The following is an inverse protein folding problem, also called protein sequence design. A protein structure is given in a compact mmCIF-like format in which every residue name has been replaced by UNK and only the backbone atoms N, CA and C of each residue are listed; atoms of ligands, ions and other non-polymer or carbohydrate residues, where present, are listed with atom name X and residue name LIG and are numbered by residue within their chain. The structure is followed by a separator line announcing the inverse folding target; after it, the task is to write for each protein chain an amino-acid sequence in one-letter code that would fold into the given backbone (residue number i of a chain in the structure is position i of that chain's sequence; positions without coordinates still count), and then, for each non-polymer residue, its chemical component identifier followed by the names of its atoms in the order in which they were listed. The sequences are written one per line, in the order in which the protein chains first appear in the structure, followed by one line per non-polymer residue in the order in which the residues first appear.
data_IF_031805410713
#
_entry.id   IF_031805410713
#
_cell.length_a   1.000
_cell.length_b   1.000
_cell.length_c   1.000
_cell.angle_alpha   90.00
_cell.angle_beta   90.00
_cell.angle_gamma   90.00
#
_symmetry.space_group_name_H-M   'P 1'
#
loop_
_entity.id
_entity.type
_entity.pdbx_description
1 polymer ?
#
# COMPACT_ATOMS: atom_id res chain seq x y z
N UNK A 1 -10.50 -1.10 -9.78
CA UNK A 1 -10.28 0.21 -11.10
C UNK A 1 -10.99 -0.68 -12.12
N UNK A 2 -10.40 -1.10 -12.96
CA UNK A 2 -10.64 -1.50 -14.24
C UNK A 2 -11.83 -0.93 -15.00
N UNK A 3 -12.95 -2.12 -13.91
CA UNK A 3 -14.09 -2.96 -13.68
C UNK A 3 -15.16 -0.86 -13.88
N UNK A 4 -14.78 -0.76 -12.48
CA UNK A 4 -15.78 0.76 -12.10
C UNK A 4 -14.83 1.94 -13.46
N UNK A 5 -13.93 1.89 -13.79
CA UNK A 5 -13.72 2.85 -15.04
C UNK A 5 -14.41 2.39 -16.51
N UNK A 6 -14.59 1.47 -16.61
CA UNK A 6 -15.43 0.96 -18.19
C UNK A 6 -16.91 1.09 -17.76
N UNK A 7 -16.92 1.13 -16.80
CA UNK A 7 -18.49 0.65 -16.34
C UNK A 7 -19.21 2.59 -16.20
N UNK A 8 -18.23 3.69 -16.03
CA UNK A 8 -18.19 4.94 -16.04
C UNK A 8 -17.90 5.57 -17.37
N UNK A 9 -17.25 5.00 -18.42
CA UNK A 9 -17.18 5.24 -19.50
C UNK A 9 -18.25 5.14 -20.14
N UNK A 10 -18.51 4.02 -19.99
CA UNK A 10 -20.30 3.43 -20.94
C UNK A 10 -21.50 4.76 -20.50
N UNK A 11 -21.19 5.08 -18.75
CA UNK A 11 -22.00 5.74 -18.54
C UNK A 11 -21.80 7.52 -19.15
N UNK A 12 -20.72 7.63 -20.21
CA UNK A 12 -20.57 8.92 -20.30
C UNK A 12 -20.12 9.90 -18.91
N UNK A 13 -19.56 8.86 -17.69
CA UNK A 13 -19.15 9.86 -16.51
C UNK A 13 -17.59 9.95 -16.76
N UNK A 14 -17.30 10.77 -17.91
CA UNK A 14 -16.20 10.98 -18.10
C UNK A 14 -15.40 11.16 -16.61
N UNK A 15 -16.03 12.24 -16.38
CA UNK A 15 -15.11 13.21 -15.05
C UNK A 15 -14.78 12.16 -13.93
N UNK A 16 -15.87 11.15 -14.05
CA UNK A 16 -15.85 10.24 -12.20
C UNK A 16 -14.57 9.01 -13.05
N UNK A 17 -14.49 8.54 -14.25
CA UNK A 17 -13.42 7.67 -14.50
C UNK A 17 -11.98 7.91 -14.19
N UNK A 18 -12.09 9.79 -14.60
CA UNK A 18 -10.53 10.61 -14.85
C UNK A 18 -9.98 10.63 -12.90
N UNK A 19 -10.92 10.58 -12.35
CA UNK A 19 -10.85 11.05 -11.24
C UNK A 19 -10.62 9.71 -10.46
N UNK A 20 -11.10 8.78 -10.62
CA UNK A 20 -10.85 6.91 -10.15
C UNK A 20 -9.41 6.99 -10.25
N UNK A 21 -8.93 7.12 -11.53
CA UNK A 21 -7.61 6.80 -12.43
C UNK A 21 -6.34 7.82 -11.16
N UNK A 22 -6.65 9.05 -11.39
CA UNK A 22 -5.97 9.42 -9.98
C UNK A 22 -5.78 9.22 -9.06
N UNK A 23 -7.14 8.86 -8.34
CA UNK A 23 -7.15 8.55 -7.13
C UNK A 23 -6.30 7.18 -6.64
N UNK A 24 -5.91 6.08 -7.54
CA UNK A 24 -5.54 5.18 -7.56
C UNK A 24 -4.04 5.45 -7.91
N UNK A 25 -4.36 6.10 -8.31
CA UNK A 25 -2.28 6.30 -9.17
C UNK A 25 -1.58 7.00 -7.88
N UNK A 26 -2.27 7.80 -7.54
CA UNK A 26 -1.66 8.49 -6.15
C UNK A 26 -1.87 7.72 -5.06
N UNK A 27 -2.66 7.39 -4.50
CA UNK A 27 -3.30 7.02 -3.25
C UNK A 27 -2.74 5.36 -2.87
N UNK A 28 -2.67 4.81 -4.08
CA UNK A 28 -2.74 3.25 -4.12
C UNK A 28 -1.37 3.17 -4.07
N UNK A 29 -1.27 3.29 -5.91
CA UNK A 29 0.32 2.54 -6.65
C UNK A 29 1.39 3.54 -6.22
N UNK A 30 1.53 4.87 -5.75
CA UNK A 30 2.51 5.85 -6.03
C UNK A 30 2.45 5.54 -4.13
N UNK A 31 1.80 6.44 -3.03
CA UNK A 31 1.67 6.01 -1.81
C UNK A 31 2.17 5.18 -1.36
N UNK A 32 1.44 3.49 -2.02
CA UNK A 32 1.42 3.00 -1.04
C UNK A 32 2.35 1.14 -1.47
N UNK A 33 1.87 1.17 -2.80
CA UNK A 33 2.67 -0.36 -3.89
C UNK A 33 3.84 -0.11 -4.21
N UNK A 34 4.41 1.27 -4.51
CA UNK A 34 5.93 1.34 -4.65
C UNK A 34 6.66 1.01 -3.52
N UNK A 35 6.11 1.99 -2.33
CA UNK A 35 7.34 1.71 -1.05
C UNK A 35 7.19 0.28 -0.53
N UNK A 36 5.88 -0.63 -0.50
CA UNK A 36 5.57 -1.84 -0.11
C UNK A 36 6.26 -2.94 -1.11
N UNK A 37 6.53 -2.63 -2.32
CA UNK A 37 7.19 -3.51 -3.21
C UNK A 37 8.90 -2.98 -3.04
N UNK A 38 9.69 -2.14 -2.21
CA UNK A 38 11.15 -2.10 -1.89
C UNK A 38 11.31 -2.96 -0.93
N UNK A 39 10.99 -3.26 -0.01
CA UNK A 39 12.25 -4.57 0.61
C UNK A 39 11.87 -5.77 -0.17
N UNK A 40 11.16 -5.99 -1.17
CA UNK A 40 11.40 -7.54 -2.21
C UNK A 40 12.52 -7.14 -3.14
N UNK A 41 12.60 -5.83 -4.00
CA UNK A 41 13.29 -5.56 -4.44
C UNK A 41 14.67 -5.57 -4.17
N UNK A 42 15.14 -5.10 -2.79
CA UNK A 42 16.25 -4.91 -2.19
C UNK A 42 16.65 -5.97 -1.00
N UNK A 43 15.67 -7.20 -1.54
CA UNK A 43 15.78 -8.39 -0.62
C UNK A 43 16.86 -9.42 -0.54
N UNK A 44 17.86 -9.07 -1.69
CA UNK A 44 18.46 -10.11 -2.01
C UNK A 44 18.32 -11.69 -3.21
N UNK A 45 16.84 -11.81 -2.71
CA UNK A 45 16.22 -13.30 -2.99
C UNK A 45 15.95 -12.33 -5.19
N UNK A 46 16.58 -13.08 -5.94
CA UNK A 46 16.60 -12.48 -7.29
C UNK A 46 15.02 -12.69 -8.08
N UNK A 47 14.46 -14.35 -7.48
CA UNK A 47 13.07 -14.50 -7.58
C UNK A 47 11.93 -13.42 -6.87
N UNK A 48 12.02 -13.19 -6.01
CA UNK A 48 11.39 -12.17 -5.32
C UNK A 48 11.09 -10.78 -5.91
N UNK A 49 12.61 -10.45 -6.34
CA UNK A 49 12.89 -8.76 -6.77
C UNK A 49 12.04 -9.07 -8.21
N UNK A 50 13.00 -10.34 -8.90
CA UNK A 50 11.87 -10.27 -10.41
C UNK A 50 10.26 -10.15 -10.38
N UNK A 51 9.91 -11.17 -9.37
CA UNK A 51 8.11 -10.98 -9.13
C UNK A 51 7.63 -9.95 -9.26
N UNK A 52 8.31 -9.14 -8.09
CA UNK A 52 7.64 -7.28 -7.87
C UNK A 52 8.04 -6.84 -8.72
N UNK A 53 9.18 -6.80 -9.20
CA UNK A 53 8.97 -6.00 -11.06
C UNK A 53 8.02 -6.27 -12.32
N UNK A 54 8.20 -7.42 -12.23
CA UNK A 54 6.40 -8.12 -12.90
C UNK A 54 5.36 -7.56 -12.73
N UNK A 55 4.76 -8.00 -11.46
CA UNK A 55 3.75 -6.57 -11.30
C UNK A 55 3.59 -5.70 -10.86
N UNK A 56 4.90 -4.20 -11.09
CA UNK A 56 5.12 -3.19 -10.79
C UNK A 56 4.36 -2.85 -12.09
N UNK A 57 5.50 -3.54 -13.21
CA UNK A 57 5.27 -3.28 -14.59
C UNK A 57 3.93 -3.37 -15.16
N UNK A 58 3.50 -4.67 -14.86
CA UNK A 58 2.16 -5.24 -15.08
C UNK A 58 0.93 -4.19 -14.81
N UNK A 59 1.15 -3.56 -13.59
CA UNK A 59 0.12 -2.60 -13.06
C UNK A 59 -0.02 -1.15 -13.67
N UNK A 60 1.52 -0.57 -13.73
CA UNK A 60 1.66 0.37 -14.36
C UNK A 60 1.06 0.63 -15.96
N UNK A 61 1.65 -0.51 -16.60
CA UNK A 61 1.22 -0.35 -18.13
C UNK A 61 -0.57 -0.41 -18.34
N UNK A 62 -1.02 -1.21 -17.36
CA UNK A 62 -2.70 -0.99 -17.08
C UNK A 62 -2.81 0.34 -16.64
N UNK A 63 -2.67 1.10 -15.74
CA UNK A 63 -2.75 1.88 -15.72
C UNK A 63 -2.59 3.18 -16.90
N UNK A 64 -1.34 3.03 -17.49
CA UNK A 64 -1.04 4.16 -18.64
C UNK A 64 -2.02 3.63 -19.90
N UNK A 65 -2.40 2.66 -19.94
CA UNK A 65 -3.93 2.22 -20.61
C UNK A 65 -5.16 2.90 -20.38
N UNK A 66 -5.28 2.71 -18.89
CA UNK A 66 -6.51 3.88 -18.44
C UNK A 66 -6.07 5.48 -18.52
N UNK A 67 -5.07 5.45 -18.90
CA UNK A 67 -5.13 7.25 -18.46
C UNK A 67 -5.13 7.66 -20.44
N UNK A 68 -4.71 6.89 -20.80
CA UNK A 68 -4.18 7.21 -22.85
C UNK A 68 -5.58 7.95 -23.14
N UNK A 69 -6.60 7.57 -22.62
CA UNK A 69 -7.99 8.17 -23.25
C UNK A 69 -7.67 9.94 -22.92
N UNK A 70 -7.72 10.40 -21.43
CA UNK A 70 -7.24 11.57 -21.43
C UNK A 70 -6.08 12.27 -21.03
N UNK A 71 -4.55 11.40 -21.29
CA UNK A 71 -3.43 12.25 -21.35
C UNK A 71 -2.46 11.07 -22.50
N UNK A 72 -2.73 11.37 -23.81
CA UNK A 72 -2.77 10.78 -24.98
C UNK A 72 -0.34 10.71 -24.84
N UNK A 73 -0.41 11.49 -24.91
CA UNK A 73 1.29 12.36 -25.08
C UNK A 73 2.20 11.53 -24.12
N UNK A 74 1.75 11.68 -22.71
CA UNK A 74 2.86 11.58 -21.67
C UNK A 74 2.65 9.91 -21.58
N UNK A 75 1.69 9.41 -21.56
CA UNK A 75 1.45 7.83 -21.42
C UNK A 75 2.04 7.13 -22.70
N UNK A 76 1.57 7.68 -23.86
CA UNK A 76 2.73 6.92 -24.31
C UNK A 76 4.21 7.23 -24.56
N UNK A 77 4.51 8.36 -23.95
CA UNK A 77 6.27 8.71 -23.97
C UNK A 77 6.56 7.50 -22.95
N UNK A 78 5.73 7.55 -22.00
CA UNK A 78 6.43 6.67 -20.61
C UNK A 78 6.41 5.22 -20.94
N UNK A 79 4.81 4.42 -22.08
CA UNK A 79 5.23 3.53 -22.49
C UNK A 79 6.21 3.20 -23.22
N UNK A 80 6.44 3.67 -24.48
CA UNK A 80 7.80 3.01 -25.03
C UNK A 80 9.27 3.21 -24.08
N UNK A 81 9.17 3.64 -23.13
CA UNK A 81 10.21 3.64 -22.28
C UNK A 81 10.41 2.34 -21.55
N UNK A 82 9.40 1.51 -21.25
CA UNK A 82 8.96 0.48 -20.64
C UNK A 82 9.18 -0.63 -22.05
N UNK A 83 9.16 -2.08 -20.66
CA UNK A 83 9.22 -3.55 -21.87
C UNK A 83 7.52 -3.65 -22.13
N UNK A 84 7.29 -3.25 -23.57
CA UNK A 84 6.29 -3.60 -24.22
C UNK A 84 5.98 -4.23 -25.67
N UNK A 85 5.02 -4.83 -25.37
CA UNK A 85 4.88 -5.10 -27.29
C UNK A 85 3.66 -4.68 -28.01
N UNK A 86 3.91 -4.43 -29.24
CA UNK A 86 3.08 -3.46 -30.18
C UNK A 86 3.89 -1.70 -30.32
N UNK A 87 3.18 -1.56 -31.65
CA UNK A 87 4.00 -0.46 -32.16
C UNK A 87 3.82 1.03 -31.18
N UNK A 88 2.20 1.22 -30.57
CA UNK A 88 1.53 2.26 -30.13
C UNK A 88 0.50 2.04 -28.75
N UNK A 89 0.69 2.71 -27.98
CA UNK A 89 -0.26 2.37 -26.59
C UNK A 89 -1.53 3.02 -27.30
N UNK A 90 -1.92 3.52 -28.04
CA UNK A 90 -3.14 3.62 -28.45
C UNK A 90 -3.98 2.68 -29.60
N UNK A 91 -3.67 1.67 -29.65
CA UNK A 91 -3.97 0.26 -30.41
C UNK A 91 -3.76 -0.82 -29.67
N UNK A 92 -3.11 -0.67 -28.12
CA UNK A 92 -2.96 -1.74 -27.39
C UNK A 92 -4.56 -1.62 -26.59
N UNK A 93 -4.84 -3.37 -26.21
CA UNK A 93 -5.98 -3.42 -25.66
C UNK A 93 -5.84 -2.79 -24.42
N UNK A 94 -7.76 -2.42 -24.40
CA UNK A 94 -7.64 -1.37 -23.26
C UNK A 94 -8.20 -2.53 -22.07
N UNK A 95 -7.44 -2.02 -20.76
CA UNK A 95 -7.80 -2.86 -19.67
C UNK A 95 -9.57 -3.59 -19.60
N UNK A 96 -9.31 -4.85 -19.01
CA UNK A 96 -10.65 -5.20 -18.74
C UNK A 96 -10.54 -5.98 -16.92
N UNK A 97 -11.19 -6.12 -16.45
CA UNK A 97 -11.82 -6.86 -15.23
C UNK A 97 -11.62 -8.06 -15.66
N UNK A 98 -10.75 -8.66 -14.69
CA UNK A 98 -10.41 -10.39 -14.96
C UNK A 98 -10.67 -10.99 -13.48
N UNK A 99 -12.08 -11.86 -13.22
CA UNK A 99 -12.10 -12.38 -11.87
C UNK A 99 -11.25 -12.95 -11.32
N UNK A 100 -10.25 -14.18 -12.07
CA UNK A 100 -8.85 -14.92 -11.76
C UNK A 100 -8.00 -13.97 -10.90
N UNK A 101 -7.54 -12.46 -11.25
CA UNK A 101 -6.99 -11.97 -10.74
C UNK A 101 -7.67 -10.86 -9.73
N UNK A 102 -8.73 -10.91 -8.88
CA UNK A 102 -9.33 -10.83 -7.35
C UNK A 102 -8.79 -11.35 -6.97
N UNK A 103 -8.41 -10.89 -5.19
CA UNK A 103 -8.14 -11.41 -4.31
C UNK A 103 -8.31 -10.73 -2.76
N UNK A 104 -10.01 -11.05 -3.14
CA UNK A 104 -10.77 -9.85 -1.61
C UNK A 104 -10.40 -10.53 -0.15
N UNK A 105 -9.84 -11.42 -0.70
CA UNK A 105 -9.13 -11.71 1.18
C UNK A 105 -8.29 -11.19 1.37
N UNK A 106 -6.55 -11.40 0.57
CA UNK A 106 -5.63 -10.79 1.00
C UNK A 106 -5.57 -9.12 0.52
N UNK A 107 -6.67 -8.99 -0.17
CA UNK A 107 -6.95 -7.19 -0.55
C UNK A 107 -7.34 -6.89 1.30
N UNK A 108 -8.50 -7.52 1.49
CA UNK A 108 -9.17 -7.49 3.46
C UNK A 108 -7.72 -7.30 4.43
N UNK A 109 -7.26 -8.43 3.87
CA UNK A 109 -5.91 -8.57 5.48
C UNK A 109 -5.29 -7.53 5.06
N UNK A 110 -4.48 -7.44 4.07
CA UNK A 110 -3.71 -5.89 3.60
C UNK A 110 -4.12 -4.93 3.85
N UNK A 111 -4.91 -4.65 3.84
CA UNK A 111 -5.90 -3.27 4.25
C UNK A 111 -6.14 -2.82 5.49
N UNK A 112 -5.85 -4.40 6.70
CA UNK A 112 -5.90 -3.91 7.66
C UNK A 112 -4.37 -3.53 8.27
N UNK A 113 -3.09 -3.85 7.41
CA UNK A 113 -1.78 -3.17 7.84
C UNK A 113 -1.59 -2.09 7.33
N UNK A 114 -2.07 -2.21 6.49
CA UNK A 114 -2.16 -0.52 6.15
C UNK A 114 -3.18 0.27 6.82
N UNK A 115 -4.19 0.00 7.38
CA UNK A 115 -4.54 0.88 8.42
C UNK A 115 -3.53 1.19 10.07
N UNK A 116 -3.30 0.29 10.18
CA UNK A 116 -2.52 0.13 11.37
C UNK A 116 -1.31 0.62 11.24
N UNK A 117 -1.10 0.66 9.97
CA UNK A 117 0.80 1.73 10.03
C UNK A 117 0.08 3.04 9.69
N UNK A 118 -0.96 3.83 9.17
CA UNK A 118 -1.74 4.87 8.98
C UNK A 118 -1.73 5.35 10.58
N UNK A 119 -2.50 4.63 10.99
CA UNK A 119 -2.73 4.89 12.83
C UNK A 119 -1.74 4.51 13.50
N UNK A 120 -0.42 4.22 13.55
CA UNK A 120 0.62 4.02 14.25
C UNK A 120 1.23 5.78 13.26
N UNK A 121 1.25 5.78 12.30
CA UNK A 121 2.07 7.06 11.85
C UNK A 121 0.90 8.63 12.22
N UNK A 122 0.21 8.60 12.48
CA UNK A 122 -0.70 9.50 12.20
C UNK A 122 -0.75 9.99 14.19
N UNK A 123 -0.66 8.90 15.29
CA UNK A 123 -0.44 8.84 16.33
C UNK A 123 0.98 9.81 16.91
N UNK A 124 1.97 8.53 15.96
CA UNK A 124 3.25 9.46 15.91
C UNK A 124 3.29 11.29 15.47
N UNK A 125 2.95 11.24 14.37
CA UNK A 125 2.76 12.51 14.29
C UNK A 125 2.40 13.98 15.07
N UNK A 126 1.04 13.40 15.64
CA UNK A 126 0.88 14.42 16.70
C UNK A 126 1.43 14.58 17.78
N UNK A 127 1.99 13.83 18.33
CA UNK A 127 3.22 13.52 19.41
C UNK A 127 4.74 14.54 18.71
N UNK A 128 5.06 14.60 17.65
CA UNK A 128 6.21 15.25 17.29
C UNK A 128 7.60 14.17 17.07
N UNK A 129 6.79 12.94 17.15
CA UNK A 129 7.80 11.93 16.92
C UNK A 129 8.34 11.55 15.81
N UNK A 130 9.88 11.85 15.54
CA UNK A 130 10.53 11.80 14.29
C UNK A 130 10.92 10.45 13.66
N UNK A 131 10.75 10.62 12.31
CA UNK A 131 10.83 9.04 11.37
C UNK A 131 12.19 8.42 12.03
N UNK A 132 13.23 9.05 12.29
CA UNK A 132 14.24 8.36 12.52
C UNK A 132 14.23 7.73 14.42
N UNK A 133 13.48 7.86 14.66
CA UNK A 133 12.90 7.10 16.22
C UNK A 133 11.74 6.28 16.17
N UNK A 134 12.86 4.94 16.53
CA UNK A 134 12.08 3.95 16.32
C UNK A 134 11.50 3.34 17.70
N UNK A 135 10.78 2.50 17.55
CA UNK A 135 9.98 2.04 18.77
C UNK A 135 9.58 1.13 18.97
N UNK A 136 9.56 -0.14 20.06
CA UNK A 136 8.65 -1.71 20.16
C UNK A 136 7.26 -0.96 19.84
N UNK A 137 6.73 -1.67 18.76
CA UNK A 137 5.13 -1.60 18.55
C UNK A 137 4.16 -3.21 19.31
N UNK A 138 3.28 -3.00 20.06
CA UNK A 138 2.81 -3.94 20.44
C UNK A 138 1.71 -3.99 19.35
N UNK A 139 0.99 -5.26 18.84
CA UNK A 139 -0.48 -5.11 18.14
C UNK A 139 -1.19 -6.07 18.74
N UNK A 140 -1.94 -5.47 19.10
CA UNK A 140 -3.17 -6.54 20.23
C UNK A 140 -4.42 -6.86 19.22
N UNK A 141 -4.66 -7.92 18.62
CA UNK A 141 -5.45 -8.31 17.32
C UNK A 141 -5.89 -10.13 17.90
N UNK A 142 -7.18 -10.21 17.16
CA UNK A 142 -8.03 -11.83 16.22
C UNK A 142 -7.03 -12.15 15.57
N UNK A 143 -6.62 -11.29 14.46
CA UNK A 143 -6.01 -11.40 13.77
C UNK A 143 -4.93 -11.21 12.92
N UNK A 144 -4.18 -12.24 13.86
CA UNK A 144 -2.84 -12.23 14.34
C UNK A 144 -2.08 -12.69 13.19
N UNK A 145 -2.51 -13.48 12.25
CA UNK A 145 -1.88 -14.01 10.62
C UNK A 145 -1.67 -12.96 9.90
N UNK A 146 -2.98 -12.28 9.43
CA UNK A 146 -3.28 -11.42 8.62
C UNK A 146 -1.73 -10.35 9.11
N UNK A 147 -1.25 -9.62 10.10
CA UNK A 147 -0.48 -9.10 10.69
C UNK A 147 0.95 -9.65 10.65
N UNK A 148 1.19 -11.12 10.81
CA UNK A 148 1.86 -11.58 10.79
C UNK A 148 3.30 -11.09 9.20
N UNK A 149 2.12 -11.79 8.30
CA UNK A 149 2.20 -11.38 6.90
C UNK A 149 2.52 -10.48 6.44
N UNK A 150 2.07 -9.46 7.25
CA UNK A 150 2.51 -7.78 6.72
C UNK A 150 4.03 -7.31 7.71
N UNK A 151 3.92 -7.98 8.43
CA UNK A 151 5.15 -7.44 9.45
C UNK A 151 6.09 -6.75 8.99
N UNK A 152 7.01 -7.34 7.82
CA UNK A 152 7.89 -6.89 7.24
C UNK A 152 7.66 -5.16 6.87
N UNK A 153 6.31 -5.03 6.32
CA UNK A 153 6.00 -3.43 6.19
C UNK A 153 5.77 -2.77 7.49
N UNK A 154 5.02 -3.20 8.12
CA UNK A 154 4.82 -2.56 9.53
C UNK A 154 6.29 -2.10 10.16
N UNK A 155 7.24 -2.67 10.30
CA UNK A 155 8.66 -2.47 10.21
C UNK A 155 8.78 -1.48 10.15
N UNK A 156 8.85 -1.15 8.68
CA UNK A 156 9.45 -0.16 8.09
C UNK A 156 8.67 0.92 7.83
N UNK A 157 7.61 0.91 7.79
CA UNK A 157 6.63 2.08 7.06
C UNK A 157 5.59 2.65 8.78
N UNK A 158 6.00 2.15 9.90
CA UNK A 158 5.47 2.28 10.91
C UNK A 158 6.56 2.77 11.75
N UNK A 159 7.59 2.97 11.30
CA UNK A 159 9.24 2.96 12.37
C UNK A 159 9.50 2.58 13.37
N UNK A 160 8.75 1.08 13.53
CA UNK A 160 8.48 -0.10 14.34
C UNK A 160 10.52 -0.50 14.16
N UNK A 161 11.32 -0.73 15.69
CA UNK A 161 12.09 -1.57 15.76
C UNK A 161 12.12 -3.30 16.35
N UNK A 162 10.82 -3.05 17.22
CA UNK A 162 10.43 -4.80 16.96
C UNK A 162 9.04 -4.61 16.94
N UNK A 163 8.24 -5.75 17.04
CA UNK A 163 6.83 -5.67 16.49
C UNK A 163 6.46 -7.42 17.68
N UNK A 164 5.32 -7.27 18.45
CA UNK A 164 4.80 -7.79 19.45
C UNK A 164 3.13 -8.21 18.43
N UNK A 165 3.33 -9.01 18.46
CA UNK A 165 1.29 -9.98 17.91
C UNK A 165 1.05 -10.54 18.86
N UNK A 166 0.01 -10.08 19.54
CA UNK A 166 -0.59 -11.05 20.26
C UNK A 166 -2.54 -11.06 20.43
N UNK A 167 -3.00 -11.70 21.21
CA UNK A 167 -4.71 -11.50 21.22
C UNK A 167 -4.80 -10.60 22.39
N UNK A 168 -3.75 -11.15 23.42
CA UNK A 168 -3.79 -10.19 24.63
C UNK A 168 -2.77 -8.47 25.12
N UNK A 169 -3.61 -8.05 25.58
CA UNK A 169 -2.78 -6.61 25.61
C UNK A 169 -1.60 -6.55 26.56
N UNK A 170 -0.49 -6.04 26.26
CA UNK A 170 0.68 -5.31 26.89
C UNK A 170 -0.12 -5.47 28.40
N UNK A 171 1.20 -6.36 29.48
CA UNK A 171 0.97 -5.56 30.89
C UNK A 171 0.85 -3.97 31.16
N UNK A 172 1.79 -3.40 30.43
CA UNK A 172 1.73 -2.16 31.06
C UNK A 172 1.59 -0.84 29.86
N UNK A 173 -0.04 -1.26 28.88
CA UNK A 173 -0.71 -0.59 28.26
C UNK A 173 -1.13 0.42 28.58
N UNK A 174 -1.36 0.99 30.15
CA UNK A 174 -1.49 2.34 30.55
C UNK A 174 -0.65 2.78 30.53
N UNK A 175 0.77 2.67 30.52
CA UNK A 175 1.37 3.44 30.66
C UNK A 175 2.09 3.74 28.98
N UNK A 176 1.73 2.88 28.14
CA UNK A 176 2.12 2.96 26.71
C UNK A 176 1.03 4.61 25.79
N UNK A 177 1.49 4.81 24.55
CA UNK A 177 0.88 5.43 23.61
C UNK A 177 0.17 4.56 22.62
N UNK A 178 -1.16 4.53 22.86
CA UNK A 178 -2.45 3.73 22.01
C UNK A 178 -2.55 4.11 20.61
N UNK A 179 -2.80 3.34 19.57
CA UNK A 179 -3.53 3.77 18.60
C UNK A 179 -4.63 2.94 18.20
N UNK A 180 -5.90 3.06 17.51
CA UNK A 180 -6.48 1.94 17.54
C UNK A 180 -7.23 1.59 16.49
N UNK A 181 -7.24 0.74 15.66
CA UNK A 181 -8.31 0.19 14.59
C UNK A 181 -9.39 -1.07 14.63
N UNK A 182 -9.99 -1.00 13.42
CA UNK A 182 -11.34 -1.59 13.74
C UNK A 182 -10.82 -3.28 14.13
N UNK A 183 -9.65 -3.56 13.75
CA UNK A 183 -9.18 -4.78 14.07
C UNK A 183 -8.13 -5.02 14.59
N UNK A 184 -7.29 -4.03 15.40
CA UNK A 184 -6.40 -4.23 16.31
C UNK A 184 -6.26 -2.77 17.26
N UNK A 185 -5.53 -3.10 18.19
CA UNK A 185 -5.13 -2.05 19.28
C UNK A 185 -3.20 -2.16 19.27
N UNK A 186 -3.17 -1.20 18.89
CA UNK A 186 -1.57 -0.98 18.86
C UNK A 186 -0.63 0.03 19.93
N UNK A 187 0.19 -0.57 20.49
CA UNK A 187 0.34 0.53 21.37
C UNK A 187 1.91 0.87 21.75
N UNK A 188 2.86 1.60 21.91
CA UNK A 188 4.07 2.28 21.72
C UNK A 188 4.86 2.81 23.00
N UNK A 189 5.59 2.24 23.96
CA UNK A 189 6.12 2.69 24.89
C UNK A 189 6.53 4.14 25.02
N UNK A 190 5.53 4.92 25.55
CA UNK A 190 6.15 6.17 25.64
C UNK A 190 7.67 6.67 26.02
N UNK A 191 8.32 6.03 26.79
CA UNK A 191 10.27 6.06 26.73
C UNK A 191 10.76 5.96 25.78
N UNK A 192 10.20 5.09 24.84
CA UNK A 192 11.22 5.14 23.17
C UNK A 192 10.50 6.46 21.98
N UNK A 193 9.53 7.02 22.71
CA UNK A 193 8.89 7.86 21.75
C UNK A 193 9.38 9.08 21.99
N UNK A 194 9.87 9.78 23.26
CA UNK A 194 9.92 10.74 23.81
C UNK A 194 11.13 10.81 24.92
N UNK A 195 12.20 11.51 24.84
CA UNK A 195 13.26 12.16 25.76
C UNK A 195 12.31 12.49 26.89
N UNK A 196 12.09 11.76 27.96
CA UNK A 196 11.74 12.51 29.53
C UNK A 196 12.71 13.29 30.07
N UNK A 197 14.01 13.94 29.60
CA UNK A 197 14.38 14.50 30.40
C UNK A 197 14.12 16.24 30.33
#
# INVERSE_FOLDING_TARGET
LSKEVCENLDKYEIGIAAAKIYDFIWDTYCDWYIELTKPRLNSGDEARARSAQQVLLYVLTDILKLLHPFMPFITEEIWQALPHDGEALMIARYPEYTESLAFPAEERDFEMVMNAIRAVRSRRAEMNVPPSRKAHLFITTDRQDAFRSGEIYITKLAYAEQITISSEQPADAEKMVSAVTEEAKLFMPMAELIDLD
#
